data_IF_508584260553
#
_entry.id   IF_508584260553
#
_cell.length_a   1.000
_cell.length_b   1.000
_cell.length_c   1.000
_cell.angle_alpha   90.00
_cell.angle_beta   90.00
_cell.angle_gamma   90.00
#
_symmetry.space_group_name_H-M   'P 1'
#
loop_
_entity.id
_entity.type
_entity.pdbx_description
1 polymer ?
#
# COMPACT_ATOMS: atom_id res chain seq x y z
N UNK A 1 4.55 -76.13 3.37
CA UNK A 1 4.24 -76.18 1.81
C UNK A 1 5.12 -74.62 1.70
N UNK A 2 6.21 -74.53 0.83
CA UNK A 2 7.38 -73.52 0.85
C UNK A 2 7.10 -72.47 -0.13
N UNK A 3 8.20 -71.28 0.53
CA UNK A 3 8.02 -69.83 -0.16
C UNK A 3 8.26 -69.85 -1.30
N UNK A 4 8.40 -68.50 -2.12
CA UNK A 4 9.62 -67.59 -3.15
C UNK A 4 9.09 -66.09 -3.52
N UNK A 5 9.07 -65.33 -2.82
CA UNK A 5 9.65 -64.37 -3.84
C UNK A 5 10.77 -64.11 -5.23
N UNK A 6 10.47 -63.92 -6.55
CA UNK A 6 11.61 -63.95 -7.67
C UNK A 6 11.35 -62.41 -8.22
N UNK A 7 12.79 -61.78 -7.76
CA UNK A 7 12.75 -60.67 -8.47
C UNK A 7 13.52 -60.89 -9.77
N UNK A 8 12.87 -60.03 -11.02
CA UNK A 8 13.61 -59.86 -12.27
C UNK A 8 12.93 -58.69 -13.15
N UNK A 9 14.00 -57.67 -13.67
CA UNK A 9 13.39 -56.82 -14.75
C UNK A 9 14.05 -55.44 -14.69
N UNK A 10 14.95 -55.20 -14.62
CA UNK A 10 15.42 -53.59 -15.10
C UNK A 10 15.01 -53.81 -16.57
N UNK A 11 14.19 -52.54 -16.97
CA UNK A 11 14.33 -52.04 -18.60
C UNK A 11 14.22 -50.43 -18.45
N UNK A 12 15.15 -49.95 -18.54
CA UNK A 12 14.86 -48.64 -19.15
C UNK A 12 13.61 -47.77 -20.10
N UNK A 13 13.36 -46.87 -19.58
CA UNK A 13 12.54 -46.06 -20.66
C UNK A 13 12.46 -45.07 -20.19
N UNK A 14 13.51 -44.08 -20.93
CA UNK A 14 13.77 -42.59 -21.07
C UNK A 14 12.54 -41.99 -21.05
N UNK A 15 12.23 -41.54 -20.63
CA UNK A 15 11.11 -40.67 -20.38
C UNK A 15 11.26 -39.02 -20.93
N UNK A 16 11.17 -38.56 -22.11
CA UNK A 16 11.85 -37.61 -22.90
C UNK A 16 11.77 -36.10 -21.62
N UNK A 17 12.72 -35.71 -21.32
CA UNK A 17 13.38 -34.27 -21.29
C UNK A 17 13.02 -33.44 -22.25
N UNK A 18 11.47 -33.02 -22.01
CA UNK A 18 10.98 -31.67 -22.87
C UNK A 18 11.80 -30.28 -22.11
N UNK A 19 12.42 -30.28 -23.39
CA UNK A 19 12.99 -28.63 -22.58
C UNK A 19 12.05 -27.44 -23.10
N UNK A 20 11.43 -27.12 -21.94
CA UNK A 20 10.43 -25.93 -22.17
C UNK A 20 11.50 -25.08 -22.04
N UNK A 21 10.96 -24.50 -23.48
CA UNK A 21 11.90 -23.64 -24.36
C UNK A 21 11.31 -22.05 -23.58
N UNK A 22 12.09 -21.71 -22.76
CA UNK A 22 12.71 -19.91 -23.76
C UNK A 22 11.99 -19.07 -23.07
N UNK A 23 10.69 -19.15 -22.84
CA UNK A 23 9.56 -17.49 -22.72
C UNK A 23 10.18 -17.36 -21.54
N UNK A 24 10.81 -16.66 -21.11
CA UNK A 24 11.13 -15.57 -19.78
C UNK A 24 10.24 -14.85 -20.42
N UNK A 25 8.81 -14.93 -20.35
CA UNK A 25 7.58 -14.32 -20.10
C UNK A 25 7.71 -13.29 -19.46
N UNK A 26 8.55 -11.30 -20.58
CA UNK A 26 8.85 -10.53 -19.82
C UNK A 26 7.54 -10.37 -18.61
N UNK A 27 8.59 -9.83 -17.84
CA UNK A 27 7.88 -9.87 -16.39
C UNK A 27 6.73 -8.75 -16.80
N UNK A 28 5.39 -8.60 -16.85
CA UNK A 28 4.23 -8.06 -17.74
C UNK A 28 4.50 -6.93 -16.37
N UNK A 29 4.72 -5.39 -17.45
CA UNK A 29 4.99 -4.08 -16.72
C UNK A 29 3.85 -4.12 -15.70
N UNK A 30 4.36 -4.22 -13.85
CA UNK A 30 3.65 -4.25 -13.19
C UNK A 30 2.57 -3.53 -12.80
N UNK A 31 1.46 -4.12 -13.05
CA UNK A 31 -0.15 -2.63 -12.62
C UNK A 31 0.31 -2.73 -11.47
N UNK A 32 0.71 -1.25 -11.51
CA UNK A 32 0.01 -0.35 -9.97
C UNK A 32 -1.85 -0.55 -10.06
N UNK A 33 -1.88 -0.99 -8.47
CA UNK A 33 -2.79 -1.23 -8.32
C UNK A 33 -3.25 -1.22 -6.43
N UNK A 34 -4.15 -0.90 -5.87
CA UNK A 34 -4.46 -0.84 -4.80
C UNK A 34 -4.90 -1.94 -4.21
N UNK A 35 -4.79 -3.22 -5.16
CA UNK A 35 -5.32 -4.36 -4.06
C UNK A 35 -4.81 -4.85 -3.16
N UNK A 36 -3.21 -4.79 -2.57
CA UNK A 36 -2.60 -4.97 -1.66
C UNK A 36 -2.99 -4.11 -0.39
N UNK A 37 -3.26 -2.83 -0.59
CA UNK A 37 -4.05 -2.35 0.34
C UNK A 37 -5.59 -2.50 0.92
N UNK A 38 -6.10 -2.49 0.06
CA UNK A 38 -7.34 -3.17 -0.08
C UNK A 38 -7.72 -4.63 0.83
N UNK A 39 -6.64 -5.51 0.41
CA UNK A 39 -6.75 -6.79 1.31
C UNK A 39 -6.69 -6.50 3.05
N UNK A 40 -5.09 -5.91 3.11
CA UNK A 40 -4.62 -5.23 4.43
C UNK A 40 -5.89 -4.48 5.13
N UNK A 41 -6.67 -3.42 4.71
CA UNK A 41 -8.06 -2.76 5.85
C UNK A 41 -8.97 -3.89 5.25
N UNK A 42 -9.08 -5.18 4.36
CA UNK A 42 -10.12 -5.59 4.86
C UNK A 42 -9.70 -6.72 6.22
N UNK A 43 -8.00 -7.23 6.51
CA UNK A 43 -8.15 -8.14 7.29
C UNK A 43 -8.13 -7.35 8.65
N UNK A 44 -8.00 -6.41 8.65
CA UNK A 44 -7.75 -5.55 9.72
C UNK A 44 -9.31 -4.94 10.51
N UNK A 45 -10.38 -5.14 9.34
CA UNK A 45 -11.77 -5.39 9.74
C UNK A 45 -12.62 -6.60 10.23
N UNK A 46 -12.05 -7.48 9.22
CA UNK A 46 -12.66 -8.41 9.22
C UNK A 46 -11.49 -10.06 8.95
N UNK A 47 -10.64 -10.33 9.84
CA UNK A 47 -10.02 -11.25 9.81
C UNK A 47 -9.87 -12.86 8.93
N UNK A 48 -11.40 -13.17 9.50
CA UNK A 48 -11.48 -14.39 8.56
C UNK A 48 -12.34 -14.87 7.15
N UNK A 49 -12.16 -13.52 7.12
CA UNK A 49 -13.29 -13.04 5.36
C UNK A 49 -11.75 -12.62 4.74
N UNK A 50 -12.96 -13.70 3.34
CA UNK A 50 -11.82 -13.61 2.03
C UNK A 50 -12.45 -12.81 0.96
N UNK A 51 -12.02 -12.47 0.07
CA UNK A 51 -11.87 -11.64 -1.03
C UNK A 51 -11.87 -12.28 -2.56
N UNK A 52 -13.02 -12.68 -3.42
CA UNK A 52 -12.89 -12.90 -4.32
C UNK A 52 -11.82 -11.74 -5.38
N UNK A 53 -11.35 -12.31 -6.43
CA UNK A 53 -10.58 -11.56 -7.74
C UNK A 53 -11.67 -10.78 -8.86
N UNK A 54 -12.50 -10.82 -8.64
CA UNK A 54 -13.16 -10.13 -9.43
C UNK A 54 -14.15 -8.65 -8.22
N UNK A 55 -14.62 -9.41 -6.96
CA UNK A 55 -14.82 -8.41 -5.92
C UNK A 55 -13.80 -7.03 -6.00
N UNK A 56 -12.40 -7.81 -5.46
CA UNK A 56 -10.78 -7.06 -5.87
C UNK A 56 -10.73 -6.10 -7.33
N UNK A 57 -10.91 -6.06 -8.39
CA UNK A 57 -10.83 -5.93 -9.54
C UNK A 57 -12.20 -4.85 -9.68
N UNK A 58 -13.35 -4.61 -8.78
CA UNK A 58 -14.26 -3.86 -8.68
C UNK A 58 -13.64 -2.52 -7.42
N UNK A 59 -13.42 -3.35 -6.57
CA UNK A 59 -12.75 -2.61 -5.12
C UNK A 59 -11.91 -1.69 -5.72
N UNK A 60 -10.82 -2.35 -6.86
CA UNK A 60 -9.63 -0.91 -7.18
C UNK A 60 -10.70 -0.36 -7.76
N UNK A 61 -11.03 -0.34 -9.03
CA UNK A 61 -12.24 0.49 -9.91
C UNK A 61 -12.45 1.44 -8.62
N UNK A 62 -13.23 1.07 -7.91
CA UNK A 62 -14.30 2.25 -6.89
C UNK A 62 -12.93 3.07 -6.37
N UNK A 63 -12.19 2.82 -5.71
CA UNK A 63 -10.98 3.85 -5.41
C UNK A 63 -10.33 4.50 -6.28
N UNK A 64 -10.38 3.72 -7.73
CA UNK A 64 -10.09 5.09 -8.81
C UNK A 64 -10.82 6.01 -9.19
N UNK A 65 -11.94 5.57 -9.04
CA UNK A 65 -13.25 6.29 -9.25
C UNK A 65 -13.46 8.00 -8.54
N UNK A 66 -13.77 7.45 -6.87
CA UNK A 66 -13.42 8.16 -5.98
C UNK A 66 -12.34 9.34 -5.91
N UNK A 67 -10.94 8.55 -6.22
CA UNK A 67 -9.55 9.26 -6.53
C UNK A 67 -9.92 10.49 -7.66
N UNK A 68 -10.42 9.83 -8.70
CA UNK A 68 -10.27 10.98 -9.84
C UNK A 68 -11.57 12.11 -9.42
N UNK A 69 -12.99 12.14 -8.78
CA UNK A 69 -13.82 12.61 -8.45
C UNK A 69 -13.31 13.97 -7.61
N UNK A 70 -11.91 13.29 -6.29
CA UNK A 70 -12.27 14.39 -5.37
C UNK A 70 -10.55 14.93 -6.43
N UNK A 71 -9.71 14.45 -7.22
CA UNK A 71 -8.81 15.11 -7.46
C UNK A 71 -9.11 16.53 -8.36
N UNK A 72 -10.22 15.94 -9.04
CA UNK A 72 -10.81 16.50 -10.58
C UNK A 72 -11.47 18.43 -9.23
N UNK A 73 -12.49 17.72 -8.26
CA UNK A 73 -12.94 18.71 -7.35
C UNK A 73 -11.91 19.90 -6.69
N UNK A 74 -10.78 19.29 -6.40
CA UNK A 74 -9.79 19.89 -5.93
C UNK A 74 -8.87 20.94 -6.60
N UNK A 75 -8.43 20.07 -7.89
CA UNK A 75 -8.18 21.47 -9.15
C UNK A 75 -9.09 21.99 -9.43
N UNK A 76 -10.41 21.60 -9.63
CA UNK A 76 -11.08 23.42 -9.85
C UNK A 76 -10.99 23.99 -8.26
N UNK A 77 -11.51 23.68 -6.81
CA UNK A 77 -11.07 24.52 -6.28
C UNK A 77 -10.17 25.62 -6.06
N UNK A 78 -8.75 25.10 -6.46
CA UNK A 78 -8.01 25.55 -6.86
C UNK A 78 -7.17 26.00 -7.77
N UNK A 79 -7.99 26.28 -8.96
CA UNK A 79 -7.77 26.99 -10.15
C UNK A 79 -8.89 27.92 -9.87
N UNK A 80 -9.96 28.54 -9.01
CA UNK A 80 -11.13 29.23 -8.38
C UNK A 80 -10.38 30.01 -7.71
N UNK A 81 -10.10 29.57 -7.03
CA UNK A 81 -9.02 30.46 -5.69
C UNK A 81 -7.45 31.14 -6.85
N UNK A 82 -7.09 30.93 -7.77
CA UNK A 82 -6.24 31.61 -8.74
C UNK A 82 -4.91 30.88 -7.79
N UNK A 83 -4.58 29.69 -7.44
CA UNK A 83 -3.32 29.17 -6.71
C UNK A 83 -3.14 28.03 -7.66
N UNK A 84 -1.89 27.78 -7.41
CA UNK A 84 -1.35 26.63 -8.36
C UNK A 84 -1.02 25.56 -7.74
N UNK A 85 -1.20 25.56 -6.28
CA UNK A 85 -0.95 24.69 -5.31
C UNK A 85 -2.05 23.76 -4.65
N UNK A 86 -2.13 22.39 -4.86
CA UNK A 86 -4.04 21.71 -4.32
C UNK A 86 -3.43 21.62 -2.57
N UNK A 87 -4.15 22.06 -1.61
CA UNK A 87 -3.43 22.04 -0.81
C UNK A 87 -4.04 20.60 -0.07
N UNK A 88 -4.36 20.56 1.24
CA UNK A 88 -5.14 19.49 2.15
C UNK A 88 -6.20 20.45 2.37
N UNK A 89 -6.70 21.91 2.38
CA UNK A 89 -7.99 22.39 2.33
C UNK A 89 -8.81 22.06 1.21
N UNK A 90 -8.25 22.07 -0.02
CA UNK A 90 -9.09 21.98 -1.50
C UNK A 90 -9.24 20.22 -1.39
N UNK A 91 -8.44 19.73 -0.93
CA UNK A 91 -8.80 18.04 -0.98
C UNK A 91 -10.15 18.11 0.13
N UNK A 92 -9.71 18.96 1.33
CA UNK A 92 -11.00 18.92 2.37
C UNK A 92 -12.15 19.31 1.73
N UNK A 93 -12.49 20.18 1.01
CA UNK A 93 -13.36 20.95 0.42
C UNK A 93 -14.03 19.76 -0.68
N UNK A 94 -13.26 19.41 -1.30
CA UNK A 94 -13.47 18.50 -2.29
C UNK A 94 -14.30 17.13 -2.09
N UNK A 95 -13.99 16.20 -0.95
CA UNK A 95 -14.02 15.49 0.30
C UNK A 95 -15.92 15.87 0.71
N UNK A 96 -16.38 16.84 1.19
CA UNK A 96 -17.50 17.89 1.25
C UNK A 96 -18.81 17.40 0.69
N UNK A 97 -17.92 17.70 -0.65
CA UNK A 97 -18.88 18.37 -2.20
C UNK A 97 -19.22 16.92 -3.34
N UNK A 98 -18.06 15.67 -3.06
CA UNK A 98 -18.58 14.59 -3.53
C UNK A 98 -19.29 13.44 -2.52
N UNK A 99 -18.72 13.64 -1.05
CA UNK A 99 -19.63 12.49 -0.46
C UNK A 99 -21.09 12.83 0.24
N UNK A 100 -21.67 12.46 0.17
CA UNK A 100 -23.14 12.69 0.93
C UNK A 100 -23.16 12.66 2.31
N UNK A 101 -23.67 13.30 3.33
CA UNK A 101 -23.94 13.27 4.63
C UNK A 101 -22.83 13.18 5.67
N UNK A 102 -23.42 11.92 6.25
CA UNK A 102 -22.31 11.03 7.34
C UNK A 102 -21.08 10.69 6.83
N UNK A 103 -20.86 10.47 5.55
CA UNK A 103 -19.79 10.52 4.99
C UNK A 103 -18.56 10.97 4.73
N UNK A 104 -19.55 12.18 4.72
CA UNK A 104 -18.24 13.58 4.40
C UNK A 104 -18.18 13.72 5.91
N UNK A 105 -18.83 13.77 6.77
CA UNK A 105 -18.46 14.15 7.87
C UNK A 105 -17.25 13.34 8.63
N UNK A 106 -17.38 11.54 8.63
CA UNK A 106 -16.69 10.81 8.82
C UNK A 106 -15.16 10.85 7.99
N UNK A 107 -15.77 10.69 6.25
CA UNK A 107 -14.09 11.18 5.59
C UNK A 107 -13.21 12.08 6.17
N UNK A 108 -13.60 13.65 6.29
CA UNK A 108 -12.76 14.51 6.87
C UNK A 108 -12.30 14.23 8.25
N UNK A 109 -13.12 14.14 8.98
CA UNK A 109 -12.46 13.36 10.58
C UNK A 109 -11.25 12.68 9.54
N UNK A 110 -11.19 11.51 9.04
CA UNK A 110 -10.16 10.57 8.97
C UNK A 110 -8.81 11.01 8.70
N UNK A 111 -9.08 11.75 7.80
CA UNK A 111 -8.35 13.08 6.88
C UNK A 111 -7.65 13.95 7.94
N UNK A 112 -8.43 14.55 8.70
CA UNK A 112 -7.37 15.24 9.40
C UNK A 112 -6.59 14.86 10.26
N UNK A 113 -7.28 13.69 11.03
CA UNK A 113 -6.53 12.46 12.49
C UNK A 113 -5.46 12.42 11.31
N UNK A 114 -5.34 11.69 10.12
CA UNK A 114 -3.71 11.16 9.18
C UNK A 114 -3.15 12.85 9.27
N UNK A 115 -3.44 13.61 8.93
CA UNK A 115 -2.63 15.41 8.58
C UNK A 115 -2.36 15.45 9.73
N UNK A 116 -2.81 15.09 10.88
CA UNK A 116 -1.84 15.79 12.23
C UNK A 116 -0.93 14.42 12.97
N UNK A 117 -1.75 13.32 12.59
CA UNK A 117 -0.60 11.98 13.15
C UNK A 117 0.71 12.43 11.99
N UNK A 118 0.67 12.69 10.64
CA UNK A 118 1.53 12.71 10.06
C UNK A 118 2.47 13.78 10.26
N UNK A 119 1.99 15.10 10.62
CA UNK A 119 2.85 16.01 11.26
C UNK A 119 3.52 15.75 12.18
N UNK A 120 2.85 14.98 13.48
CA UNK A 120 3.60 14.95 14.51
C UNK A 120 4.79 13.60 14.32
N UNK A 121 4.79 12.63 13.94
CA UNK A 121 5.55 11.96 13.60
C UNK A 121 6.50 12.51 12.76
N UNK A 122 6.45 13.49 11.91
CA UNK A 122 7.71 14.28 11.60
C UNK A 122 8.10 15.38 12.18
N UNK A 123 7.38 15.69 13.22
CA UNK A 123 8.30 16.60 13.99
C UNK A 123 8.91 15.90 14.99
N UNK A 124 8.52 15.02 15.70
CA UNK A 124 9.54 14.14 16.36
C UNK A 124 10.86 13.52 15.92
N UNK A 125 10.63 13.11 14.26
CA UNK A 125 11.85 12.29 14.05
C UNK A 125 12.90 13.34 13.64
N UNK A 126 12.18 14.68 13.03
CA UNK A 126 12.92 15.95 13.55
C UNK A 126 13.75 16.48 14.67
N UNK A 127 12.97 16.32 15.82
CA UNK A 127 13.57 16.85 16.75
C UNK A 127 14.25 15.44 17.67
N UNK A 128 14.22 14.68 17.65
CA UNK A 128 14.84 13.26 17.69
C UNK A 128 16.83 13.38 16.88
N UNK A 129 16.76 14.12 15.56
CA UNK A 129 17.82 13.85 15.01
C UNK A 129 18.27 15.27 15.48
N UNK A 130 18.15 16.51 16.25
CA UNK A 130 18.73 17.69 16.78
C UNK A 130 19.05 17.44 18.30
N UNK A 131 18.17 16.56 18.56
CA UNK A 131 18.63 16.12 20.13
C UNK A 131 20.09 15.23 19.57
N UNK A 132 20.31 13.98 18.74
CA UNK A 132 21.10 13.36 18.67
C UNK A 132 22.23 14.19 17.90
N UNK A 133 22.06 15.14 17.55
CA UNK A 133 23.32 16.28 16.75
C UNK A 133 23.93 17.00 17.79
N UNK A 134 23.03 17.14 19.11
CA UNK A 134 23.37 17.91 20.19
C UNK A 134 23.66 17.47 21.47
N UNK A 135 23.35 16.17 21.36
CA UNK A 135 24.34 15.30 22.11
C UNK A 135 25.35 14.98 21.95
N UNK A 136 25.85 14.92 20.31
CA UNK A 136 26.85 14.39 19.96
C UNK A 136 27.77 15.63 19.66
N UNK A 137 27.58 17.08 20.34
CA UNK A 137 28.35 18.16 20.46
C UNK A 137 28.71 18.23 21.61
N UNK A 138 27.65 17.74 22.80
CA UNK A 138 27.94 17.60 24.33
C UNK A 138 29.20 17.03 25.16
N UNK A 139 29.75 16.26 23.95
CA UNK A 139 30.54 14.83 24.72
C UNK A 139 32.18 15.39 25.46
N UNK A 140 32.59 15.82 24.31
CA UNK A 140 34.24 16.33 24.52
C UNK A 140 35.05 16.99 25.30
N UNK A 141 34.29 17.73 26.57
CA UNK A 141 34.89 18.70 27.40
C UNK A 141 35.24 18.18 28.90
N UNK A 142 34.88 16.77 29.03
CA UNK A 142 35.68 15.90 30.12
C UNK A 142 36.50 14.73 30.23
N UNK A 143 37.95 15.27 29.56
CA UNK A 143 39.47 14.04 29.89
C UNK A 143 39.44 14.14 31.26
N UNK A 144 39.56 12.79 31.85
CA UNK A 144 40.51 13.22 32.78
C UNK A 144 42.00 13.30 33.31
N UNK A 145 42.13 13.65 34.15
CA UNK A 145 43.70 13.12 34.64
C UNK A 145 44.21 12.04 34.63
#
# INVERSE_FOLDING_TARGET
MPPKPSAKGAKKAAKSHKPRSGDKKRRSRRKESYSAYIYRVLKQVHPDTGISSKAMSIMNSFVNDVFERIAAEASRLAHYNKRSTISSREIQTAVRLILPGELAKHAVSEGTKAVTKYTSSKLLASIVVLTRILGHMGGRAGGPV
#
